data_IF_167230498357
#
_entry.id   IF_167230498357
#
_cell.length_a   1.000
_cell.length_b   1.000
_cell.length_c   1.000
_cell.angle_alpha   90.00
_cell.angle_beta   90.00
_cell.angle_gamma   90.00
#
_symmetry.space_group_name_H-M   'P 1'
#
loop_
_entity.id
_entity.type
_entity.pdbx_description
1 polymer ?
#
# COMPACT_ATOMS: atom_id res chain seq x y z
N UNK A 1 -13.87 -29.35 34.14
CA UNK A 1 -14.56 -29.06 33.36
C UNK A 1 -13.87 -27.26 32.86
N UNK A 2 -13.47 -26.40 34.01
CA UNK A 2 -12.99 -24.91 33.20
C UNK A 2 -11.87 -25.05 32.74
N UNK A 3 -10.83 -26.30 32.75
CA UNK A 3 -10.17 -26.46 32.15
C UNK A 3 -10.00 -27.43 30.42
N UNK A 4 -11.35 -27.82 30.69
CA UNK A 4 -11.25 -28.77 29.17
C UNK A 4 -12.39 -27.33 28.32
N UNK A 5 -13.04 -26.58 29.00
CA UNK A 5 -14.09 -25.05 28.06
C UNK A 5 -13.13 -24.25 27.57
N UNK A 6 -11.51 -23.61 28.48
CA UNK A 6 -10.43 -22.87 28.38
C UNK A 6 -9.71 -24.06 26.96
N UNK A 7 -9.79 -25.86 26.98
CA UNK A 7 -8.66 -25.97 25.99
C UNK A 7 -10.00 -25.95 24.37
N UNK A 8 -10.86 -26.32 24.84
CA UNK A 8 -11.60 -26.55 23.62
C UNK A 8 -11.99 -24.76 22.88
N UNK A 9 -12.26 -23.74 23.62
CA UNK A 9 -11.73 -22.11 23.02
C UNK A 9 -10.43 -22.05 22.46
N UNK A 10 -9.98 -22.55 23.14
CA UNK A 10 -8.50 -22.39 22.75
C UNK A 10 -8.43 -23.36 21.22
N UNK A 11 -8.85 -24.50 21.27
CA UNK A 11 -8.95 -25.12 19.84
C UNK A 11 -9.78 -24.35 18.92
N UNK A 12 -10.94 -24.12 18.94
CA UNK A 12 -11.33 -23.47 18.42
C UNK A 12 -11.47 -21.92 18.01
N UNK A 13 -10.50 -21.44 18.70
CA UNK A 13 -9.75 -19.99 18.52
C UNK A 13 -8.88 -20.37 17.22
N UNK A 14 -7.68 -21.32 17.53
CA UNK A 14 -6.77 -22.19 16.56
C UNK A 14 -7.62 -22.58 14.95
N UNK A 15 -8.56 -23.12 15.21
CA UNK A 15 -9.27 -23.65 14.51
C UNK A 15 -9.54 -22.41 13.41
N UNK A 16 -10.11 -21.79 13.35
CA UNK A 16 -11.07 -19.94 13.35
C UNK A 16 -9.14 -19.37 12.78
N UNK A 17 -8.15 -19.23 13.36
CA UNK A 17 -6.93 -19.29 13.13
C UNK A 17 -6.55 -19.82 11.77
N UNK A 18 -7.10 -21.00 11.49
CA UNK A 18 -6.15 -21.98 10.56
C UNK A 18 -7.32 -21.63 8.85
N UNK A 19 -8.33 -21.01 9.32
CA UNK A 19 -9.22 -21.28 8.45
C UNK A 19 -9.38 -19.93 7.38
N UNK A 20 -9.08 -20.70 6.04
CA UNK A 20 -9.02 -20.22 4.55
C UNK A 20 -10.25 -18.88 5.06
N UNK A 21 -9.86 -17.99 3.98
CA UNK A 21 -11.03 -17.33 3.60
C UNK A 21 -12.37 -17.63 3.28
N UNK A 22 -13.41 -17.43 3.10
CA UNK A 22 -15.12 -18.18 3.25
C UNK A 22 -14.90 -18.33 2.03
N UNK A 23 -14.27 -17.53 0.73
CA UNK A 23 -14.49 -17.93 -0.67
C UNK A 23 -13.45 -18.98 -0.98
N UNK A 24 -12.54 -19.75 -0.19
CA UNK A 24 -11.50 -20.29 -0.33
C UNK A 24 -11.97 -21.61 0.49
N UNK A 25 -13.20 -21.86 0.68
CA UNK A 25 -13.75 -23.01 1.36
C UNK A 25 -15.38 -23.36 0.53
N UNK A 26 -15.23 -22.39 -0.33
CA UNK A 26 -16.35 -22.45 -1.01
C UNK A 26 -16.35 -23.50 -2.12
N UNK A 27 -17.35 -24.62 -1.96
CA UNK A 27 -16.98 -25.92 -2.86
C UNK A 27 -17.20 -25.50 -4.72
N UNK A 28 -17.85 -24.70 -4.71
CA UNK A 28 -17.41 -24.30 -6.21
C UNK A 28 -16.22 -23.67 -7.01
N UNK A 29 -15.85 -22.67 -5.72
CA UNK A 29 -14.13 -22.23 -5.94
C UNK A 29 -13.89 -23.21 -6.51
N UNK A 30 -13.61 -24.02 -4.87
CA UNK A 30 -13.17 -25.73 -5.00
C UNK A 30 -12.61 -26.24 -5.81
N UNK A 31 -13.86 -26.84 -6.27
CA UNK A 31 -14.11 -27.93 -7.62
C UNK A 31 -13.83 -27.31 -9.01
N UNK A 32 -14.26 -26.07 -9.09
CA UNK A 32 -13.40 -25.31 -10.20
C UNK A 32 -11.95 -25.36 -10.67
N UNK A 33 -11.01 -24.75 -9.58
CA UNK A 33 -9.73 -24.70 -9.26
C UNK A 33 -9.04 -26.12 -9.55
N UNK A 34 -9.44 -27.27 -9.06
CA UNK A 34 -9.02 -28.44 -9.31
C UNK A 34 -9.33 -28.84 -10.18
N UNK A 35 -10.65 -28.85 -11.15
CA UNK A 35 -10.75 -29.29 -12.58
C UNK A 35 -10.00 -28.05 -13.41
N UNK A 36 -9.73 -27.07 -13.26
CA UNK A 36 -9.16 -26.52 -14.22
C UNK A 36 -7.13 -26.68 -13.96
N UNK A 37 -6.99 -26.87 -12.89
CA UNK A 37 -5.41 -27.11 -13.25
C UNK A 37 -4.98 -28.34 -14.04
N UNK A 38 -6.14 -29.30 -13.37
CA UNK A 38 -6.19 -30.80 -13.72
C UNK A 38 -5.87 -30.66 -15.75
N UNK A 39 -7.03 -29.92 -16.13
CA UNK A 39 -6.90 -29.73 -17.42
C UNK A 39 -5.88 -29.22 -18.13
N UNK A 40 -5.77 -27.74 -17.61
CA UNK A 40 -4.60 -26.91 -18.30
C UNK A 40 -3.36 -26.92 -17.79
N UNK A 41 -3.37 -27.12 -16.66
CA UNK A 41 -2.02 -26.92 -15.96
C UNK A 41 -0.90 -28.12 -15.98
N UNK A 42 -1.21 -29.26 -16.94
CA UNK A 42 -0.39 -30.28 -16.67
C UNK A 42 -0.12 -30.93 -17.86
N UNK A 43 1.37 -31.68 -18.57
CA UNK A 43 1.80 -32.24 -19.40
C UNK A 43 1.50 -31.23 -20.59
N UNK A 44 1.25 -31.66 -21.68
CA UNK A 44 0.73 -30.96 -23.16
C UNK A 44 -0.37 -29.37 -22.76
N UNK A 45 -0.87 -29.46 -21.77
CA UNK A 45 -1.67 -28.14 -21.67
C UNK A 45 -0.66 -27.32 -21.36
N UNK A 46 -0.03 -27.61 -20.09
CA UNK A 46 0.68 -26.41 -19.74
C UNK A 46 1.65 -25.96 -20.38
N UNK A 47 2.41 -26.56 -21.56
CA UNK A 47 3.37 -26.34 -22.30
C UNK A 47 2.20 -25.19 -23.50
N UNK A 48 1.54 -25.65 -23.60
CA UNK A 48 0.64 -24.90 -24.37
C UNK A 48 0.16 -22.98 -23.59
N UNK A 49 -0.17 -23.81 -22.28
CA UNK A 49 -0.49 -22.12 -21.52
C UNK A 49 0.88 -21.58 -21.58
N UNK A 50 2.48 -21.79 -21.55
CA UNK A 50 3.14 -20.94 -21.37
C UNK A 50 3.63 -20.35 -23.05
N UNK A 51 3.27 -21.26 -24.16
CA UNK A 51 3.46 -20.93 -25.03
C UNK A 51 2.73 -19.96 -25.40
N UNK A 52 1.62 -19.07 -25.39
CA UNK A 52 0.40 -18.52 -25.57
C UNK A 52 0.84 -17.39 -24.41
N UNK A 53 1.31 -17.89 -23.09
CA UNK A 53 1.27 -16.76 -21.89
C UNK A 53 2.08 -15.23 -22.50
N UNK A 54 1.15 -14.32 -22.40
CA UNK A 54 1.91 -12.94 -22.74
C UNK A 54 3.30 -12.45 -22.11
N UNK A 55 4.34 -12.18 -21.85
CA UNK A 55 5.80 -11.88 -22.02
C UNK A 55 5.52 -11.05 -20.65
N UNK A 56 4.40 -10.04 -20.78
CA UNK A 56 4.42 -9.53 -19.37
C UNK A 56 3.59 -10.50 -17.58
N UNK A 57 2.90 -10.92 -18.44
CA UNK A 57 2.35 -12.15 -17.23
C UNK A 57 3.75 -12.97 -17.08
N UNK A 58 4.04 -13.52 -18.09
CA UNK A 58 5.48 -14.45 -17.44
C UNK A 58 6.22 -13.63 -16.54
N UNK A 59 6.73 -12.38 -16.96
CA UNK A 59 8.18 -11.73 -16.28
C UNK A 59 7.06 -11.16 -14.98
N UNK A 60 6.40 -11.06 -15.07
CA UNK A 60 5.44 -10.44 -13.73
C UNK A 60 5.45 -11.94 -12.96
N UNK A 61 5.90 -12.85 -13.28
CA UNK A 61 5.79 -14.61 -12.40
C UNK A 61 4.25 -15.37 -12.26
N UNK A 62 3.36 -14.47 -13.20
CA UNK A 62 2.00 -15.12 -13.40
C UNK A 62 2.08 -16.98 -13.68
N UNK A 63 1.35 -17.94 -13.13
CA UNK A 63 1.50 -18.85 -12.87
C UNK A 63 0.03 -19.41 -13.58
N UNK A 64 -0.11 -20.96 -14.16
CA UNK A 64 -1.26 -21.17 -14.70
C UNK A 64 -2.39 -21.64 -13.64
N UNK A 65 -1.67 -21.80 -12.51
CA UNK A 65 -2.38 -22.17 -11.15
C UNK A 65 -2.82 -20.57 -10.52
N UNK A 66 -2.04 -19.87 -10.63
CA UNK A 66 -2.49 -18.32 -10.55
C UNK A 66 -3.96 -17.67 -11.80
N UNK A 67 -3.67 -17.93 -12.70
CA UNK A 67 -4.85 -18.05 -13.93
C UNK A 67 -6.28 -19.15 -12.96
N UNK A 68 -6.59 -20.24 -12.86
CA UNK A 68 -7.12 -21.16 -12.62
C UNK A 68 -7.81 -20.14 -11.09
N UNK A 69 -6.99 -20.32 -10.09
CA UNK A 69 -7.71 -19.35 -8.86
C UNK A 69 -8.48 -18.25 -9.57
N UNK A 70 -7.43 -16.91 -10.30
CA UNK A 70 -8.57 -16.59 -10.67
C UNK A 70 -9.89 -16.08 -11.18
N UNK A 71 -9.75 -17.08 -12.58
CA UNK A 71 -11.27 -17.20 -13.01
C UNK A 71 -11.89 -17.91 -12.35
N UNK A 72 -11.76 -19.15 -11.41
CA UNK A 72 -12.83 -19.38 -10.56
C UNK A 72 -12.98 -18.83 -9.53
N UNK A 73 -12.41 -17.93 -9.06
CA UNK A 73 -12.87 -17.02 -8.10
C UNK A 73 -13.96 -15.82 -8.92
N UNK A 74 -13.91 -15.79 -9.92
CA UNK A 74 -14.87 -14.60 -11.06
C UNK A 74 -16.30 -15.38 -10.72
N UNK A 75 -15.89 -16.85 -11.60
CA UNK A 75 -17.17 -17.56 -11.35
C UNK A 75 -17.65 -18.02 -10.48
N UNK A 76 -17.09 -18.19 -9.01
CA UNK A 76 -18.00 -17.82 -7.87
C UNK A 76 -18.22 -16.63 -7.34
N UNK A 77 -17.82 -15.93 -7.76
CA UNK A 77 -18.25 -14.08 -7.26
C UNK A 77 -19.45 -13.94 -8.45
N UNK A 78 -19.65 -14.41 -9.66
CA UNK A 78 -20.88 -14.02 -10.49
C UNK A 78 -21.93 -14.69 -10.19
N UNK A 79 -22.03 -16.04 -9.13
CA UNK A 79 -22.94 -16.89 -8.82
C UNK A 79 -23.70 -16.18 -7.55
N UNK A 80 -22.10 -15.30 -6.81
CA UNK A 80 -22.99 -14.95 -5.52
C UNK A 80 -23.66 -13.37 -5.73
N UNK A 81 -23.23 -12.49 -7.05
CA UNK A 81 -24.19 -11.43 -7.25
C UNK A 81 -25.42 -11.76 -8.14
N UNK A 82 -25.52 -13.02 -8.78
CA UNK A 82 -26.82 -13.52 -9.35
C UNK A 82 -27.72 -13.77 -8.74
N UNK A 83 -27.28 -14.34 -7.11
CA UNK A 83 -28.10 -15.03 -6.18
C UNK A 83 -28.38 -13.49 -5.14
N UNK A 84 -27.98 -12.66 -5.43
CA UNK A 84 -27.39 -11.54 -4.23
C UNK A 84 -27.11 -11.57 -3.44
N UNK A 85 -26.02 -12.38 -3.07
CA UNK A 85 -25.28 -12.99 -1.49
C UNK A 85 -24.19 -12.05 -1.50
N UNK A 86 -23.73 -11.63 -0.39
CA UNK A 86 -22.87 -11.17 -0.18
C UNK A 86 -21.59 -11.61 -0.86
N UNK A 87 -20.69 -10.60 -1.90
CA UNK A 87 -19.21 -11.93 -1.95
C UNK A 87 -18.33 -11.88 -1.40
N UNK A 88 -17.60 -12.86 -0.78
CA UNK A 88 -16.91 -13.35 0.08
C UNK A 88 -15.27 -12.68 -0.30
N UNK A 89 -14.64 -12.99 0.77
CA UNK A 89 -13.13 -13.04 0.51
C UNK A 89 -12.17 -14.46 -0.23
N UNK A 90 -11.36 -13.82 -0.79
CA UNK A 90 -10.19 -15.51 -1.36
C UNK A 90 -9.01 -14.94 -0.98
N UNK A 91 -8.33 -16.18 -0.45
CA UNK A 91 -6.80 -15.90 -0.12
C UNK A 91 -6.69 -14.34 0.89
N UNK A 92 -7.70 -14.57 1.57
CA UNK A 92 -7.50 -13.17 2.77
C UNK A 92 -7.70 -11.70 2.23
N UNK A 93 -8.15 -11.91 0.93
CA UNK A 93 -8.45 -10.44 0.09
C UNK A 93 -9.76 -10.27 -0.83
N UNK A 94 -10.33 -9.24 -1.23
CA UNK A 94 -11.09 -9.01 -1.92
C UNK A 94 -11.13 -9.38 -3.25
N UNK A 95 -11.94 -9.68 -4.21
CA UNK A 95 -11.38 -9.81 -5.53
C UNK A 95 -11.74 -8.13 -6.19
N UNK A 96 -10.18 -8.72 -6.85
CA UNK A 96 -10.44 -7.41 -7.84
C UNK A 96 -9.90 -8.03 -9.52
N UNK A 97 -10.37 -6.96 -10.22
CA UNK A 97 -10.16 -7.09 -11.63
C UNK A 97 -8.88 -6.79 -11.65
N UNK A 98 -8.06 -7.60 -12.29
CA UNK A 98 -6.73 -7.91 -12.91
C UNK A 98 -6.45 -7.20 -14.40
N UNK A 99 -5.88 -5.95 -14.62
CA UNK A 99 -5.57 -5.56 -15.68
C UNK A 99 -4.16 -5.00 -16.12
N UNK A 100 -3.97 -5.96 -17.43
CA UNK A 100 -2.44 -6.19 -17.60
C UNK A 100 -1.79 -7.41 -16.34
N UNK A 101 -0.68 -7.39 -15.97
CA UNK A 101 -0.04 -7.79 -14.97
C UNK A 101 -0.30 -7.31 -13.45
N UNK A 102 -1.29 -6.26 -13.40
CA UNK A 102 -1.66 -5.67 -12.02
C UNK A 102 -2.41 -6.46 -11.06
N UNK A 103 -2.42 -6.90 -10.19
CA UNK A 103 -3.45 -7.55 -8.92
C UNK A 103 -4.31 -6.45 -8.50
N UNK A 104 -3.71 -5.27 -8.57
CA UNK A 104 -4.21 -4.27 -7.53
C UNK A 104 -4.32 -3.12 -8.18
N UNK A 105 -4.78 -2.59 -9.33
CA UNK A 105 -4.45 -1.91 -10.17
C UNK A 105 -4.32 -0.34 -9.81
N UNK A 106 -5.15 -0.08 -8.70
CA UNK A 106 -5.67 1.48 -8.33
C UNK A 106 -4.34 1.49 -7.14
N UNK A 107 -4.09 0.52 -6.26
CA UNK A 107 -3.23 0.51 -5.03
C UNK A 107 -1.89 0.72 -5.90
N UNK A 108 -1.51 -0.07 -7.06
CA UNK A 108 -0.21 -0.16 -7.72
C UNK A 108 0.09 0.99 -8.62
N UNK A 109 -1.36 2.05 -9.49
CA UNK A 109 -0.60 3.12 -10.20
C UNK A 109 -0.75 4.17 -8.90
N UNK A 110 -1.10 4.15 -7.68
CA UNK A 110 -1.50 5.31 -6.58
C UNK A 110 -0.16 5.19 -5.82
N UNK A 111 0.41 4.24 -5.57
CA UNK A 111 1.93 3.68 -4.96
C UNK A 111 2.80 4.10 -5.88
N UNK A 112 2.73 4.07 -7.39
CA UNK A 112 3.73 4.61 -8.31
C UNK A 112 4.03 6.11 -8.21
N UNK A 113 2.74 7.16 -8.32
CA UNK A 113 2.75 8.07 -7.70
C UNK A 113 2.89 9.07 -6.70
N UNK A 114 3.02 7.91 -5.71
CA UNK A 114 3.68 8.27 -4.27
C UNK A 114 5.24 8.32 -4.43
N UNK A 115 5.65 7.40 -5.09
CA UNK A 115 7.31 7.18 -5.52
C UNK A 115 7.33 8.32 -6.69
N UNK A 116 7.14 8.83 -7.62
CA UNK A 116 6.90 9.31 -8.31
C UNK A 116 7.17 11.45 -7.54
N UNK A 117 5.75 11.28 -6.89
CA UNK A 117 6.31 12.81 -5.83
C UNK A 117 7.02 12.65 -4.87
N UNK A 118 8.03 11.82 -4.04
CA UNK A 118 8.97 11.44 -3.40
C UNK A 118 10.25 11.68 -4.16
N UNK A 119 10.36 11.45 -5.35
CA UNK A 119 11.43 11.47 -6.65
C UNK A 119 11.66 12.84 -6.68
N UNK A 120 10.70 13.80 -7.21
CA UNK A 120 10.47 14.97 -7.86
C UNK A 120 10.57 15.81 -6.55
N UNK A 121 10.12 15.43 -5.74
CA UNK A 121 10.53 16.47 -3.82
C UNK A 121 11.77 15.91 -3.61
N UNK A 122 12.40 14.74 -3.90
CA UNK A 122 14.11 14.66 -3.51
C UNK A 122 14.80 15.93 -4.20
N UNK A 123 14.60 15.48 -5.41
CA UNK A 123 15.29 16.31 -6.99
C UNK A 123 14.86 17.93 -6.48
N UNK A 124 14.15 18.35 -6.53
CA UNK A 124 13.70 20.05 -6.08
C UNK A 124 14.50 20.20 -4.18
N UNK A 125 14.53 18.91 -3.26
CA UNK A 125 14.75 19.47 -1.98
C UNK A 125 16.91 19.80 -2.45
N UNK A 126 17.26 18.67 -2.96
CA UNK A 126 18.92 18.50 -3.36
C UNK A 126 19.02 19.70 -3.98
N UNK A 127 18.30 20.25 -5.30
CA UNK A 127 18.63 21.54 -5.94
C UNK A 127 18.67 22.98 -5.24
N UNK A 128 17.60 22.73 -3.69
CA UNK A 128 17.28 23.94 -3.29
C UNK A 128 18.05 24.31 -1.52
N UNK A 129 18.34 22.90 -0.73
CA UNK A 129 18.47 23.35 0.26
C UNK A 129 20.42 22.92 0.19
N UNK A 130 21.30 23.79 0.39
CA UNK A 130 22.44 23.20 0.77
C UNK A 130 23.06 22.33 1.38
N UNK A 131 24.17 21.26 0.54
CA UNK A 131 24.50 20.74 1.83
C UNK A 131 24.80 20.45 2.81
N UNK A 132 25.24 21.79 3.43
CA UNK A 132 25.95 22.39 4.44
C UNK A 132 24.58 22.34 5.60
N UNK A 133 23.75 22.22 5.12
CA UNK A 133 22.61 22.34 5.97
C UNK A 133 22.70 20.98 7.39
N UNK A 134 22.41 21.31 8.30
CA UNK A 134 22.52 20.62 9.16
C UNK A 134 21.79 19.13 9.33
N UNK A 135 20.42 18.79 8.80
CA UNK A 135 19.11 18.41 8.27
C UNK A 135 19.70 17.68 7.01
N UNK A 136 20.14 18.39 6.13
CA UNK A 136 20.48 17.75 4.58
C UNK A 136 20.49 16.04 4.71
N UNK A 137 21.67 15.56 5.48
CA UNK A 137 21.84 13.91 5.41
C UNK A 137 20.39 13.06 5.85
N UNK A 138 19.74 13.60 6.71
CA UNK A 138 18.80 12.99 7.32
C UNK A 138 17.69 13.39 6.51
N UNK A 139 17.23 14.27 6.03
CA UNK A 139 15.92 14.76 5.18
C UNK A 139 16.41 13.75 3.79
N UNK A 140 17.35 13.77 2.95
CA UNK A 140 17.92 13.41 2.11
C UNK A 140 17.72 11.11 1.60
N UNK A 141 17.57 10.83 3.26
CA UNK A 141 17.94 9.38 3.95
C UNK A 141 16.58 9.13 4.17
N UNK A 142 15.55 10.21 4.61
CA UNK A 142 14.15 9.82 4.78
C UNK A 142 13.49 10.28 3.38
N UNK A 143 13.90 10.79 2.55
CA UNK A 143 13.18 10.83 1.09
C UNK A 143 13.51 9.35 0.41
N UNK A 144 14.99 8.66 0.58
CA UNK A 144 15.29 7.38 -0.31
C UNK A 144 14.63 6.42 0.27
N UNK A 145 14.79 6.04 1.87
CA UNK A 145 13.58 5.50 2.43
C UNK A 145 12.22 5.37 1.68
N UNK A 146 11.53 6.51 1.94
CA UNK A 146 10.03 6.69 1.17
C UNK A 146 10.23 6.18 -0.10
N UNK A 147 10.89 6.60 -1.14
CA UNK A 147 11.51 6.03 -2.61
C UNK A 147 11.23 4.36 -2.51
N UNK A 148 12.01 3.89 -1.63
CA UNK A 148 12.43 2.54 -1.72
C UNK A 148 10.76 1.83 -0.96
N UNK A 149 9.97 2.51 -0.47
CA UNK A 149 8.95 2.04 0.68
C UNK A 149 8.02 1.72 -0.64
N UNK A 150 7.83 3.05 -1.35
CA UNK A 150 6.96 3.37 -2.37
C UNK A 150 6.69 2.22 -3.81
N UNK A 151 8.16 2.09 -4.11
CA UNK A 151 8.53 1.10 -4.83
C UNK A 151 8.12 -0.31 -4.67
N UNK A 152 8.55 -0.72 -3.51
CA UNK A 152 8.17 -1.89 -2.85
C UNK A 152 6.21 -1.89 -2.61
N UNK A 153 5.65 -1.14 -1.96
CA UNK A 153 4.43 -0.83 -2.95
C UNK A 153 3.94 -1.30 -4.01
N UNK A 154 4.27 -1.02 -5.13
CA UNK A 154 3.97 -0.75 -6.04
C UNK A 154 4.30 -1.94 -6.77
N UNK A 155 5.30 -3.20 -6.38
CA UNK A 155 6.04 -4.31 -6.74
C UNK A 155 4.40 -4.98 -6.30
N UNK A 156 4.08 -4.66 -4.81
CA UNK A 156 3.29 -5.93 -4.46
C UNK A 156 1.92 -5.51 -4.90
N UNK A 157 1.37 -4.41 -4.99
CA UNK A 157 0.15 -4.12 -5.65
C UNK A 157 0.13 -5.04 -7.22
N UNK A 158 1.38 -4.83 -7.73
CA UNK A 158 1.07 -5.50 -9.22
C UNK A 158 1.57 -7.12 -9.07
N UNK A 159 1.74 -7.67 -8.42
CA UNK A 159 2.68 -9.13 -7.89
C UNK A 159 2.57 -9.26 -6.66
N UNK A 160 1.22 -10.18 -6.27
CA UNK A 160 1.42 -10.08 -4.47
C UNK A 160 2.35 -11.70 -4.68
N UNK A 161 3.17 -11.56 -3.79
CA UNK A 161 3.58 -13.23 -3.34
C UNK A 161 4.15 -12.62 -2.12
N UNK A 162 4.45 -13.85 -1.12
CA UNK A 162 5.02 -13.79 0.23
C UNK A 162 6.15 -12.82 0.38
N UNK A 163 7.26 -12.59 -0.82
CA UNK A 163 8.23 -11.45 -0.41
C UNK A 163 7.96 -10.26 -1.11
N UNK A 164 6.95 -9.78 -1.48
CA UNK A 164 6.64 -8.84 -2.20
C UNK A 164 6.10 -8.44 -1.03
N UNK A 165 5.35 -9.04 -0.18
CA UNK A 165 4.06 -8.35 0.85
C UNK A 165 4.99 -8.19 2.38
N UNK A 166 5.92 -8.48 2.49
CA UNK A 166 6.95 -8.88 3.19
C UNK A 166 7.61 -7.24 3.11
N UNK A 167 8.02 -7.21 1.59
CA UNK A 167 9.24 -5.92 1.84
C UNK A 167 8.03 -4.89 1.71
N UNK A 168 6.49 -4.97 1.07
CA UNK A 168 6.34 -3.78 1.63
C UNK A 168 5.84 -3.44 2.73
N UNK A 169 5.26 -4.13 3.42
CA UNK A 169 5.54 -3.48 5.48
C UNK A 169 6.83 -3.50 5.91
N UNK A 170 7.88 -3.92 5.76
CA UNK A 170 9.24 -3.95 6.12
C UNK A 170 9.25 -2.44 6.01
N UNK A 171 9.51 -2.23 4.52
CA UNK A 171 9.75 -0.72 4.17
C UNK A 171 8.70 0.33 4.33
N UNK A 172 7.08 0.16 4.68
CA UNK A 172 6.41 0.85 5.22
C UNK A 172 6.87 0.93 6.74
N UNK A 173 7.49 -0.10 7.53
CA UNK A 173 7.58 0.17 9.11
C UNK A 173 9.05 0.78 8.97
N UNK A 174 9.99 1.37 7.98
CA UNK A 174 11.21 1.48 8.19
C UNK A 174 10.99 3.23 7.79
N UNK A 175 9.72 3.73 6.71
CA UNK A 175 9.59 5.11 6.75
C UNK A 175 9.16 5.53 8.47
N UNK A 176 7.82 5.01 8.49
CA UNK A 176 7.64 5.07 10.04
C UNK A 176 8.92 5.79 11.19
N UNK A 177 9.60 4.65 11.22
CA UNK A 177 11.14 4.55 12.29
C UNK A 177 11.86 5.83 11.91
N UNK A 178 12.16 6.00 10.55
CA UNK A 178 12.98 7.02 9.77
C UNK A 178 12.35 8.51 10.09
N UNK A 179 11.11 8.65 10.64
CA UNK A 179 9.88 9.77 10.73
C UNK A 179 10.25 9.82 11.69
N UNK A 180 10.09 8.98 12.69
CA UNK A 180 10.65 9.07 14.59
C UNK A 180 12.19 9.39 14.40
N UNK A 181 12.85 8.99 13.61
CA UNK A 181 14.32 9.58 13.73
C UNK A 181 14.92 10.85 13.72
N UNK A 182 13.88 11.49 12.70
CA UNK A 182 14.08 12.47 11.57
C UNK A 182 13.98 13.60 12.82
N UNK A 183 12.27 13.35 13.83
CA UNK A 183 11.91 14.24 14.58
C UNK A 183 13.11 14.15 16.12
N UNK A 184 13.74 13.65 16.27
CA UNK A 184 14.60 12.83 17.30
C UNK A 184 16.23 13.94 16.61
N UNK A 185 16.26 13.72 15.48
CA UNK A 185 17.63 14.25 15.01
C UNK A 185 17.14 16.29 15.28
N UNK A 186 16.33 16.50 14.66
CA UNK A 186 15.64 17.59 14.45
C UNK A 186 15.24 18.41 15.96
N UNK A 187 14.96 17.42 16.98
CA UNK A 187 14.74 17.73 18.42
C UNK A 187 15.75 18.05 19.44
N UNK A 188 16.79 17.36 19.18
CA UNK A 188 17.44 16.85 20.22
C UNK A 188 19.58 16.74 19.37
N UNK A 189 19.18 16.11 17.98
CA UNK A 189 19.80 15.62 17.57
C UNK A 189 20.97 16.29 17.03
N UNK A 190 20.96 17.75 17.39
CA UNK A 190 21.62 18.82 16.37
C UNK A 190 22.41 19.20 17.51
N UNK A 191 21.77 19.13 18.60
CA UNK A 191 22.66 19.89 19.89
C UNK A 191 23.28 18.75 20.66
N UNK A 192 23.08 17.16 20.42
CA UNK A 192 23.56 16.43 21.21
C UNK A 192 23.34 15.10 19.85
N UNK A 193 24.57 14.83 19.45
CA UNK A 193 24.76 13.92 18.07
C UNK A 193 24.71 12.40 18.52
N UNK A 194 25.55 12.38 19.85
CA UNK A 194 25.71 11.28 20.30
C UNK A 194 24.21 10.58 20.73
N UNK A 195 23.42 11.56 21.39
CA UNK A 195 21.92 10.88 21.29
C UNK A 195 21.17 10.89 19.89
N UNK A 196 21.36 11.12 19.47
CA UNK A 196 21.03 10.65 17.97
C UNK A 196 21.42 9.66 17.40
N UNK A 197 22.97 8.82 17.60
CA UNK A 197 23.33 8.50 17.01
C UNK A 197 22.53 6.51 18.18
N UNK A 198 22.39 7.28 19.60
CA UNK A 198 22.23 6.08 19.95
C UNK A 198 20.80 5.51 19.80
N UNK A 199 19.83 6.78 19.53
CA UNK A 199 18.83 6.43 18.96
C UNK A 199 18.48 6.02 17.95
N UNK A 200 19.32 6.23 16.66
CA UNK A 200 19.30 5.23 15.71
C UNK A 200 19.59 4.04 15.98
N UNK A 201 20.57 3.88 16.67
CA UNK A 201 21.26 2.37 16.89
C UNK A 201 19.72 1.92 17.75
N UNK A 202 18.96 2.40 18.52
CA UNK A 202 17.86 1.43 19.21
C UNK A 202 16.85 1.19 18.21
N UNK A 203 16.49 2.39 16.99
CA UNK A 203 15.48 2.11 16.49
C UNK A 203 15.66 1.40 14.87
N UNK A 204 17.02 0.62 14.72
CA UNK A 204 18.00 0.00 13.78
C UNK A 204 17.39 -1.51 14.70
N UNK A 205 17.67 -1.59 16.11
CA UNK A 205 17.79 -2.92 16.91
C UNK A 205 15.96 -3.07 16.71
N UNK A 206 15.26 -2.13 16.98
CA UNK A 206 13.98 -2.58 17.30
C UNK A 206 13.19 -3.12 15.72
N UNK A 207 13.69 -2.73 14.27
CA UNK A 207 13.66 -2.70 13.15
C UNK A 207 13.52 -4.33 12.96
N UNK A 208 15.01 -4.58 12.88
CA UNK A 208 15.79 -5.70 12.92
C UNK A 208 14.94 -6.66 13.27
N UNK A 209 14.52 -6.33 15.03
CA UNK A 209 13.96 -7.62 15.84
C UNK A 209 12.84 -8.13 15.17
N UNK A 210 11.68 -6.49 15.20
CA UNK A 210 10.60 -6.47 13.72
C UNK A 210 10.77 -7.67 12.83
N UNK A 211 11.36 -7.19 12.08
CA UNK A 211 11.97 -8.01 10.78
C UNK A 211 12.08 -9.19 10.92
N UNK A 212 12.82 -9.59 11.64
CA UNK A 212 13.28 -10.65 12.17
C UNK A 212 12.10 -11.89 12.39
N UNK A 213 11.37 -11.49 13.30
CA UNK A 213 10.24 -12.03 13.97
C UNK A 213 9.40 -12.87 12.78
N UNK A 214 9.13 -11.43 11.97
CA UNK A 214 7.82 -11.80 11.35
C UNK A 214 8.53 -12.25 10.05
N UNK A 215 9.96 -12.08 9.57
CA UNK A 215 10.58 -13.64 8.87
C UNK A 215 11.14 -14.92 9.05
N UNK A 216 11.29 -14.80 10.33
CA UNK A 216 11.74 -16.24 11.01
C UNK A 216 11.12 -16.96 11.47
N UNK A 217 9.74 -16.65 12.23
CA UNK A 217 9.05 -17.36 13.60
C UNK A 217 8.03 -17.38 12.66
N UNK A 218 6.88 -15.87 12.38
CA UNK A 218 5.71 -16.61 12.01
C UNK A 218 5.10 -15.16 11.91
N UNK A 219 5.20 -14.88 10.45
CA UNK A 219 4.48 -14.09 9.65
C UNK A 219 2.71 -13.40 9.99
N UNK A 220 2.40 -12.69 11.19
CA UNK A 220 1.16 -12.35 11.72
C UNK A 220 1.07 -10.70 11.51
N UNK A 221 0.26 -10.28 10.02
CA UNK A 221 -0.37 -9.47 9.64
C UNK A 221 -1.06 -8.35 10.83
N UNK A 222 -1.82 -9.03 12.00
CA UNK A 222 -2.24 -8.19 12.47
C UNK A 222 -1.32 -7.65 13.35
N UNK A 223 -0.23 -8.66 14.13
CA UNK A 223 1.29 -8.07 14.79
C UNK A 223 1.51 -6.66 14.01
N UNK A 224 2.03 -6.89 12.76
CA UNK A 224 2.49 -6.02 11.97
C UNK A 224 1.89 -4.32 11.88
N UNK A 225 0.35 -4.38 11.60
CA UNK A 225 -0.53 -3.31 11.89
C UNK A 225 -0.24 -2.81 13.25
N UNK A 226 -0.52 -3.93 14.21
CA UNK A 226 -0.37 -3.15 15.43
C UNK A 226 0.79 -2.55 15.75
N UNK A 227 1.71 -3.27 15.84
CA UNK A 227 3.10 -2.26 15.34
C UNK A 227 3.18 -0.89 15.06
N UNK A 228 3.25 -0.97 13.59
CA UNK A 228 2.80 0.12 12.88
C UNK A 228 2.03 1.30 13.61
N UNK A 229 0.70 0.96 13.94
CA UNK A 229 -0.07 2.04 14.50
C UNK A 229 0.14 2.30 15.58
N UNK A 230 1.03 1.85 17.13
CA UNK A 230 1.25 2.25 17.35
C UNK A 230 2.70 3.29 17.98
N UNK A 231 3.77 2.89 17.18
CA UNK A 231 4.59 3.64 16.32
C UNK A 231 4.39 4.60 15.89
N UNK A 232 3.35 4.63 14.92
CA UNK A 232 3.05 5.84 14.31
C UNK A 232 1.98 6.97 14.93
N UNK A 233 1.66 6.24 16.24
CA UNK A 233 0.86 7.16 17.55
C UNK A 233 2.26 7.81 18.26
N UNK A 234 2.99 7.03 18.39
CA UNK A 234 4.35 7.84 18.94
C UNK A 234 5.23 9.12 18.31
N UNK A 235 5.05 8.90 16.52
CA UNK A 235 5.59 9.77 15.63
C UNK A 235 4.77 10.93 15.61
N UNK A 236 3.45 11.00 15.50
CA UNK A 236 2.17 12.27 15.54
C UNK A 236 2.35 12.61 16.90
N UNK A 237 2.48 11.67 18.11
CA UNK A 237 2.33 12.73 19.31
C UNK A 237 3.67 13.21 19.66
N UNK A 238 4.63 13.01 19.02
CA UNK A 238 6.19 13.81 18.51
C UNK A 238 5.79 15.20 17.97
N UNK A 239 5.62 14.87 17.16
CA UNK A 239 5.50 15.94 15.52
C UNK A 239 4.60 16.84 15.95
N UNK A 240 3.67 16.15 16.50
CA UNK A 240 2.43 17.30 16.85
C UNK A 240 3.16 18.42 18.16
N UNK A 241 3.65 17.55 19.96
CA UNK A 241 4.28 18.29 20.35
C UNK A 241 5.27 19.49 19.95
N UNK A 242 6.33 18.79 19.24
CA UNK A 242 6.78 19.70 18.87
C UNK A 242 6.91 21.23 17.96
N UNK A 243 5.31 20.65 17.00
CA UNK A 243 4.74 21.79 16.36
C UNK A 243 4.19 22.72 17.48
N UNK A 244 3.47 22.48 18.30
CA UNK A 244 2.68 23.62 19.57
C UNK A 244 3.64 24.15 20.05
N UNK A 245 4.56 23.80 20.51
CA UNK A 245 5.88 24.36 21.18
C UNK A 245 6.57 25.37 20.33
N UNK A 246 6.72 24.89 18.78
CA UNK A 246 7.59 26.03 18.08
C UNK A 246 6.01 27.14 16.90
N UNK A 247 5.07 26.79 17.57
CA UNK A 247 3.62 27.49 16.59
C UNK A 247 4.07 29.01 16.75
N UNK A 248 4.61 29.43 17.53
CA UNK A 248 5.00 31.61 17.85
C UNK A 248 6.46 31.96 17.40
N UNK A 249 7.21 30.79 17.03
CA UNK A 249 8.31 31.34 16.41
C UNK A 249 8.33 30.95 15.26
N UNK A 250 7.81 29.81 14.55
CA UNK A 250 7.61 29.55 13.13
C UNK A 250 6.22 29.18 12.57
N UNK A 251 5.85 30.07 11.70
CA UNK A 251 4.61 30.24 11.04
C UNK A 251 4.17 29.50 10.30
N UNK A 252 5.05 28.65 9.61
CA UNK A 252 4.66 27.53 8.60
C UNK A 252 4.41 26.41 9.08
N UNK A 253 4.66 25.97 10.74
CA UNK A 253 3.92 24.64 11.52
C UNK A 253 2.82 23.88 11.62
N UNK A 254 1.64 25.61 11.12
CA UNK A 254 0.42 24.96 10.59
C UNK A 254 0.68 23.54 9.49
N UNK A 255 0.92 23.78 8.80
CA UNK A 255 1.33 23.09 7.39
C UNK A 255 1.60 21.41 7.94
N UNK A 256 2.50 21.74 9.32
CA UNK A 256 3.37 20.81 9.83
C UNK A 256 1.80 19.73 10.67
N UNK A 257 1.08 20.31 11.48
CA UNK A 257 -0.13 19.84 12.01
C UNK A 257 -1.32 19.35 11.07
N UNK A 258 -1.53 19.80 9.99
CA UNK A 258 -2.05 19.51 9.20
C UNK A 258 -2.07 18.26 8.44
N UNK A 259 -0.56 18.51 8.24
CA UNK A 259 0.49 16.80 7.23
C UNK A 259 0.47 16.08 8.18
N UNK A 260 0.32 16.18 9.91
CA UNK A 260 0.30 15.06 10.25
C UNK A 260 -0.73 14.50 10.50
N UNK A 261 -2.03 15.03 11.12
CA UNK A 261 -3.45 15.13 11.22
C UNK A 261 -3.54 14.56 10.06
N UNK A 262 -3.18 15.08 8.97
CA UNK A 262 -4.00 13.99 7.77
C UNK A 262 -3.70 12.76 7.41
N UNK A 263 -2.15 12.23 7.73
CA UNK A 263 -1.57 11.00 7.70
C UNK A 263 -2.00 10.11 8.56
N UNK A 264 -2.25 10.61 9.80
CA UNK A 264 -3.13 9.91 11.11
C UNK A 264 -4.30 9.62 10.17
N UNK A 265 -5.17 10.33 10.38
CA UNK A 265 -6.44 10.22 9.64
C UNK A 265 -6.86 9.50 8.24
N UNK A 266 -6.14 9.77 7.56
CA UNK A 266 -5.84 8.87 6.09
C UNK A 266 -5.75 7.58 6.57
N UNK A 267 -4.74 7.25 7.75
CA UNK A 267 -4.19 6.00 7.83
C UNK A 267 -5.68 4.64 8.33
N UNK A 268 -6.61 5.87 8.97
CA UNK A 268 -7.77 5.03 9.76
C UNK A 268 -8.26 4.28 8.42
N UNK A 269 -8.30 4.78 6.95
CA UNK A 269 -8.86 4.16 6.15
C UNK A 269 -8.00 2.87 5.82
N UNK A 270 -7.01 2.36 5.91
CA UNK A 270 -6.31 1.10 6.34
C UNK A 270 -7.46 0.17 7.31
N UNK A 271 -7.88 0.69 7.97
CA UNK A 271 -8.73 -0.52 8.95
C UNK A 271 -9.56 -0.29 8.78
N UNK A 272 -10.19 -0.13 7.10
CA UNK A 272 -11.84 0.04 6.74
C UNK A 272 -11.79 -1.20 5.84
N UNK A 273 -12.46 -2.42 6.11
CA UNK A 273 -12.38 -3.46 5.29
C UNK A 273 -13.72 -3.54 4.43
N UNK A 274 -13.99 -2.89 3.00
CA UNK A 274 -14.96 -3.06 2.63
C UNK A 274 -14.53 -3.48 0.82
N UNK A 275 -15.72 -4.34 0.42
CA UNK A 275 -15.92 -4.82 -1.08
C UNK A 275 -15.07 -3.42 -1.79
N UNK A 276 -14.17 -3.81 -2.98
CA UNK A 276 -13.74 -2.70 -4.17
C UNK A 276 -14.94 -2.26 -4.77
N UNK A 277 -15.13 -0.83 -4.95
CA UNK A 277 -15.61 -0.30 -5.70
C UNK A 277 -15.15 -0.53 -7.03
N UNK A 278 -16.35 -1.04 -8.08
CA UNK A 278 -15.86 -1.52 -9.07
C UNK A 278 -15.00 -2.45 -9.17
N UNK A 279 -14.71 -3.19 -8.16
CA UNK A 279 -13.84 -4.32 -8.43
C UNK A 279 -12.61 -4.05 -8.59
N UNK A 280 -12.00 -2.67 -8.69
CA UNK A 280 -10.79 -2.05 -8.74
C UNK A 280 -10.56 -1.19 -7.19
N UNK A 281 -11.25 -0.70 -6.41
CA UNK A 281 -10.71 0.75 -5.97
C UNK A 281 -11.67 0.14 -4.83
N UNK A 282 -10.37 -0.30 -3.25
CA UNK A 282 -10.83 -0.52 -2.11
C UNK A 282 -10.28 0.56 -1.22
N UNK A 283 -10.69 0.35 -0.17
CA UNK A 283 -10.29 1.51 1.43
C UNK A 283 -8.91 2.03 1.11
N UNK A 284 -7.80 0.40 0.45
CA UNK A 284 -6.31 1.24 1.05
C UNK A 284 -5.89 1.59 -0.38
N UNK A 285 -6.49 1.22 -1.63
CA UNK A 285 -6.16 2.24 -2.66
C UNK A 285 -6.69 3.94 -2.70
N UNK A 286 -7.72 4.05 -1.81
CA UNK A 286 -8.10 5.27 -1.54
C UNK A 286 -7.15 5.93 -0.32
N UNK A 287 -6.72 4.99 0.19
CA UNK A 287 -5.41 5.72 1.35
C UNK A 287 -4.20 5.99 0.71
N UNK A 288 -3.77 5.75 -0.76
CA UNK A 288 -2.45 5.28 -1.76
C UNK A 288 -2.86 6.44 -1.83
N UNK A 289 -4.00 6.78 -3.23
CA UNK A 289 -4.14 8.31 -3.62
C UNK A 289 -4.16 9.32 -2.70
N UNK A 290 -5.04 9.49 -1.48
CA UNK A 290 -5.18 10.30 -0.49
C UNK A 290 -3.78 11.43 -0.05
N UNK A 291 -2.90 9.96 -0.10
CA UNK A 291 -1.56 10.19 0.43
C UNK A 291 -0.25 10.95 -0.72
N UNK A 292 -0.45 10.75 -1.42
CA UNK A 292 0.27 11.76 -2.44
C UNK A 292 0.15 13.08 -2.12
N UNK A 293 -1.15 14.07 -2.35
CA UNK A 293 -0.89 15.31 -2.16
C UNK A 293 -0.29 15.82 -0.73
N UNK A 294 -0.46 14.80 0.36
CA UNK A 294 -0.07 15.49 1.99
C UNK A 294 1.99 14.78 1.85
N UNK A 295 1.83 13.69 0.91
CA UNK A 295 3.32 13.39 0.38
C UNK A 295 4.01 14.82 -0.05
N UNK A 296 3.47 15.49 -0.70
CA UNK A 296 4.26 16.63 -1.66
C UNK A 296 3.99 17.87 -0.73
N UNK A 297 3.38 17.63 0.51
CA UNK A 297 3.07 18.90 1.53
C UNK A 297 3.95 18.99 2.05
N UNK A 298 4.32 17.55 2.95
CA UNK A 298 5.27 17.54 4.12
C UNK A 298 6.89 17.60 3.56
N UNK A 299 7.24 17.30 2.25
CA UNK A 299 8.50 17.78 1.55
C UNK A 299 8.51 19.07 1.70
N UNK A 300 7.68 19.84 1.27
CA UNK A 300 7.36 21.18 1.33
C UNK A 300 8.19 21.94 2.35
N UNK A 301 7.35 21.54 3.29
CA UNK A 301 7.57 21.98 4.82
C UNK A 301 8.86 21.73 5.58
N UNK A 302 9.93 20.38 5.12
CA UNK A 302 10.93 20.11 5.05
C UNK A 302 12.40 20.91 4.47
N UNK A 303 11.74 21.37 3.17
CA UNK A 303 12.15 22.56 2.54
C UNK A 303 11.82 24.11 2.95
N UNK A 304 10.96 24.50 3.64
CA UNK A 304 11.16 25.47 3.82
C UNK A 304 11.53 25.70 5.50
N UNK A 305 11.26 24.82 5.86
CA UNK A 305 12.29 24.86 7.09
C UNK A 305 14.01 24.91 7.13
N UNK A 306 14.33 24.46 5.49
CA UNK A 306 15.69 24.65 5.91
C UNK A 306 16.24 25.77 5.21
N UNK A 307 15.66 26.32 4.18
CA UNK A 307 15.49 27.82 3.64
C UNK A 307 15.78 29.16 4.69
N UNK A 308 15.04 29.03 6.07
CA UNK A 308 14.50 29.89 6.64
C UNK A 308 13.82 30.99 6.47
N UNK A 309 13.24 30.75 5.11
CA UNK A 309 12.29 32.10 4.66
C UNK A 309 11.06 32.19 4.96
N UNK A 310 10.84 33.18 5.53
CA UNK A 310 9.48 33.69 5.96
C UNK A 310 8.65 33.81 4.48
N UNK A 311 6.93 33.60 5.21
CA UNK A 311 6.40 33.55 3.78
C UNK A 311 6.64 34.00 2.76
N UNK A 312 7.37 35.07 2.25
CA UNK A 312 7.21 35.82 1.06
C UNK A 312 7.45 35.16 -0.30
N UNK A 313 8.45 34.17 -0.21
CA UNK A 313 9.18 33.63 -1.44
C UNK A 313 8.64 32.17 -1.82
N UNK A 314 7.36 31.96 -1.47
CA UNK A 314 6.53 30.62 -1.88
C UNK A 314 5.12 31.41 -3.17
N UNK A 315 5.52 31.89 -3.61
CA UNK A 315 4.63 31.84 -4.97
C UNK A 315 5.19 30.30 -5.55
N UNK A 316 4.24 29.36 -5.14
CA UNK A 316 4.71 28.25 -5.68
C UNK A 316 4.73 28.52 -7.38
N UNK A 317 5.22 28.19 -8.74
CA UNK A 317 4.76 28.40 -10.21
C UNK A 317 3.34 27.62 -10.07
N UNK A 318 2.47 27.97 -10.68
CA UNK A 318 1.33 27.95 -11.08
C UNK A 318 0.61 26.64 -11.54
N UNK A 319 1.35 25.61 -12.07
CA UNK A 319 1.15 24.88 -12.82
C UNK A 319 0.13 23.76 -11.83
N UNK A 320 0.19 23.61 -10.40
CA UNK A 320 -0.10 22.04 -9.50
C UNK A 320 -0.99 22.86 -9.14
N UNK A 321 -1.45 24.27 -8.93
CA UNK A 321 -2.74 24.41 -7.90
C UNK A 321 -4.33 24.97 -8.52
N UNK A 322 -3.95 24.72 -10.07
CA UNK A 322 -4.82 25.23 -10.82
C UNK A 322 -5.95 24.00 -11.43
N UNK A 323 -7.24 23.98 -11.05
CA UNK A 323 -7.66 22.19 -11.71
C UNK A 323 -8.37 23.29 -13.11
N UNK A 324 -6.90 22.84 -13.75
CA UNK A 324 -7.31 22.51 -15.26
C UNK A 324 -7.10 21.06 -15.80
N UNK A 325 -7.45 20.15 -14.69
CA UNK A 325 -7.91 18.49 -15.01
C UNK A 325 -9.46 17.90 -14.47
N UNK A 326 -10.40 19.00 -14.20
CA UNK A 326 -11.66 18.36 -15.31
C UNK A 326 -11.89 18.03 -16.22
N UNK A 327 -11.69 18.97 -17.73
CA UNK A 327 -12.65 19.19 -18.52
C UNK A 327 -12.26 18.30 -19.73
N UNK A 328 -10.82 18.02 -19.90
CA UNK A 328 -10.40 17.24 -20.89
C UNK A 328 -10.47 15.66 -20.25
N UNK A 329 -9.92 15.22 -19.13
CA UNK A 329 -10.52 13.82 -18.57
C UNK A 329 -11.76 13.40 -19.05
N UNK A 330 -12.91 14.81 -18.35
CA UNK A 330 -13.81 14.35 -18.90
C UNK A 330 -14.48 13.76 -19.87
N UNK A 331 -13.89 15.00 -21.10
CA UNK A 331 -14.36 15.04 -22.22
C UNK A 331 -13.65 13.40 -22.95
N UNK A 332 -12.37 13.27 -22.13
CA UNK A 332 -11.87 12.05 -22.89
C UNK A 332 -12.94 10.86 -22.41
N UNK A 333 -13.55 10.76 -21.38
CA UNK A 333 -14.40 9.74 -21.11
C UNK A 333 -15.88 9.60 -21.84
N UNK A 334 -15.97 10.83 -22.29
CA UNK A 334 -17.49 10.84 -23.10
C UNK A 334 -17.33 10.59 -24.21
N UNK A 335 -15.71 10.49 -24.82
CA UNK A 335 -15.44 10.33 -26.40
C UNK A 335 -15.21 8.92 -26.58
N UNK A 336 -15.48 8.24 -25.44
CA UNK A 336 -15.19 6.58 -25.60
C UNK A 336 -15.93 6.21 -26.62
N UNK A 337 -15.68 5.30 -27.58
CA UNK A 337 -16.94 4.58 -28.52
C UNK A 337 -17.81 3.72 -27.43
N UNK A 338 -19.36 4.00 -27.49
CA UNK A 338 -19.93 3.75 -26.72
C UNK A 338 -19.84 1.75 -27.03
N UNK A 339 -19.34 1.90 -28.10
CA UNK A 339 -19.27 0.51 -28.85
C UNK A 339 -17.90 -0.64 -28.62
N UNK A 340 -17.31 -0.21 -27.44
CA UNK A 340 -16.09 -0.92 -26.84
C UNK A 340 -16.87 -2.17 -25.82
N UNK A 341 -17.77 -2.02 -25.24
CA UNK A 341 -18.37 -3.04 -24.57
C UNK A 341 -19.47 -4.08 -24.68
N UNK A 342 -19.44 -4.13 -26.59
CA UNK A 342 -19.67 -4.95 -26.92
C UNK A 342 -19.28 -6.94 -26.79
N UNK A 343 -19.58 -7.04 -25.18
CA UNK A 343 -18.93 -8.44 -25.18
C UNK A 343 -20.79 -8.81 -25.11
N UNK A 344 -21.11 -9.71 -26.54
CA UNK A 344 -22.68 -10.13 -26.76
C UNK A 344 -22.10 -11.23 -25.22
N UNK A 345 -22.79 -11.11 -24.42
CA UNK A 345 -23.39 -12.24 -23.70
C UNK A 345 -23.41 -13.85 -24.50
N UNK A 346 -22.78 -14.46 -24.96
CA UNK A 346 -22.79 -15.72 -25.46
C UNK A 346 -23.49 -16.71 -24.74
N UNK A 347 -24.67 -17.08 -25.42
CA UNK A 347 -25.97 -17.93 -25.25
C UNK A 347 -25.13 -19.04 -24.54
N UNK A 348 -25.51 -19.72 -23.30
CA UNK A 348 -24.64 -20.90 -22.57
C UNK A 348 -25.64 -22.30 -23.22
N UNK A 349 -26.12 -22.01 -24.35
CA UNK A 349 -26.89 -23.71 -25.29
C UNK A 349 -25.63 -24.06 -26.40
N UNK A 350 -24.60 -24.07 -26.64
CA UNK A 350 -24.14 -24.90 -27.67
C UNK A 350 -23.21 -26.21 -26.71
N UNK A 351 -23.11 -27.18 -27.56
CA UNK A 351 -22.44 -28.60 -26.82
C UNK A 351 -20.91 -28.44 -27.77
N UNK A 352 -19.80 -28.26 -27.28
CA UNK A 352 -18.81 -28.37 -28.15
C UNK A 352 -18.39 -29.95 -28.55
N UNK A 353 -18.29 -30.24 -29.50
CA UNK A 353 -17.85 -31.13 -30.49
C UNK A 353 -16.79 -31.25 -30.49
#
# INVERSE_FOLDING_TARGET
>A
MAGETVRLVLLVGAAALASGSQGDREPVYRDCVLRCEERNCSGGALKHFRSRQPIYMSLAGWTCQDDCKYECMWVTVGLYLQEGHKVPQFHGKWPFFRFLCFQEPASAVASFLNGLASLVMLCRYRTSVPASSPMYPTCVAFAWVSLNAWFWSTVFHTRDTDVTEKMDYFCASTVILHSVYLCCVRTVGLQRPAVASAFRALLLLMLTAHVSYLSLVRFDYGYNLAANVAIGLVNAAWWLTWCLRNRQRLPHVHKCIVVVLLLQGLSLLELLDFPPLFWVLDAHAIWHVSTIPVHVLFFSILYLDMKGVGPESCNLPSPLLTPTWPSQFLASVQTWPQNIWGWKMGNPSAPWS
#
